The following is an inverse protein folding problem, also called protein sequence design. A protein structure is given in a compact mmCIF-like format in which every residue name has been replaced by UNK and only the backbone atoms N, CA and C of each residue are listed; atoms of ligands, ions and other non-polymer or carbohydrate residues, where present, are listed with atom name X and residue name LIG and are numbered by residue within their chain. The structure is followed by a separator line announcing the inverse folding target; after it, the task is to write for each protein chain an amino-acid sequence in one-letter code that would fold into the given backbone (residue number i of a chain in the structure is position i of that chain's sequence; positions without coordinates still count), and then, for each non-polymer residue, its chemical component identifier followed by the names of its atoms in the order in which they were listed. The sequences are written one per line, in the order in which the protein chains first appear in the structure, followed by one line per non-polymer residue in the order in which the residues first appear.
data_IF_469045630743
#
_entry.id   IF_469045630743
#
_cell.length_a   1.000
_cell.length_b   1.000
_cell.length_c   1.000
_cell.angle_alpha   90.00
_cell.angle_beta   90.00
_cell.angle_gamma   90.00
#
_symmetry.space_group_name_H-M   'P 1'
#
loop_
_entity.id
_entity.type
_entity.pdbx_description
1 polymer ?
#
# COMPACT_ATOMS: atom_id res chain seq x y z
N UNK A 1 -44.54 -30.44 12.77
CA UNK A 1 -44.49 -29.00 11.63
C UNK A 1 -43.53 -28.09 12.37
N UNK A 2 -43.18 -27.69 13.33
CA UNK A 2 -42.44 -26.39 14.23
C UNK A 2 -40.46 -27.30 14.18
N UNK A 3 -40.77 -28.47 14.46
CA UNK A 3 -39.42 -28.71 14.24
C UNK A 3 -38.45 -28.84 12.70
N UNK A 4 -39.27 -29.11 11.77
CA UNK A 4 -38.62 -28.99 10.15
C UNK A 4 -38.03 -27.35 10.29
N UNK A 5 -38.38 -26.99 11.12
CA UNK A 5 -38.38 -25.23 10.89
C UNK A 5 -37.45 -24.63 11.43
N UNK A 6 -36.96 -25.33 12.77
CA UNK A 6 -35.94 -24.78 13.19
C UNK A 6 -34.19 -25.47 13.11
N UNK A 7 -34.51 -26.76 12.21
CA UNK A 7 -33.25 -27.13 11.47
C UNK A 7 -32.88 -26.43 10.40
N UNK A 8 -34.31 -25.77 9.81
CA UNK A 8 -33.92 -25.43 8.53
C UNK A 8 -33.30 -23.80 8.70
N UNK A 9 -33.55 -23.38 9.71
CA UNK A 9 -32.85 -21.85 10.54
C UNK A 9 -31.73 -22.22 10.82
N UNK A 10 -31.14 -23.20 11.45
CA UNK A 10 -30.15 -23.47 11.58
C UNK A 10 -28.67 -23.97 10.72
N UNK A 11 -29.50 -24.84 9.85
CA UNK A 11 -29.14 -25.05 8.69
C UNK A 11 -28.48 -23.56 7.53
N UNK A 12 -29.44 -22.72 7.74
CA UNK A 12 -29.30 -21.08 6.78
C UNK A 12 -28.61 -20.65 7.59
N UNK A 13 -28.61 -20.76 9.28
CA UNK A 13 -27.25 -20.04 9.99
C UNK A 13 -25.94 -20.47 9.97
N UNK A 14 -26.12 -21.95 9.72
CA UNK A 14 -24.89 -22.67 9.34
C UNK A 14 -24.15 -22.29 8.24
N UNK A 15 -25.15 -22.19 6.97
CA UNK A 15 -24.35 -21.53 5.45
C UNK A 15 -24.05 -20.19 5.39
N UNK A 16 -24.59 -19.28 6.67
CA UNK A 16 -24.37 -17.99 6.78
C UNK A 16 -22.74 -17.97 7.14
N UNK A 17 -22.92 -18.74 7.96
CA UNK A 17 -21.34 -18.72 9.47
C UNK A 17 -20.43 -19.05 8.20
N UNK A 18 -20.86 -20.74 7.38
CA UNK A 18 -20.02 -21.10 6.73
C UNK A 18 -19.02 -20.13 5.29
N UNK A 19 -20.15 -19.39 4.88
CA UNK A 19 -20.11 -18.30 3.96
C UNK A 19 -19.09 -17.08 4.64
N UNK A 20 -19.45 -16.48 5.55
CA UNK A 20 -18.19 -15.53 6.13
C UNK A 20 -17.43 -16.32 6.40
N UNK A 21 -16.85 -17.09 7.10
CA UNK A 21 -15.57 -18.00 7.30
C UNK A 21 -14.71 -18.33 6.27
N UNK A 22 -15.48 -18.12 4.97
CA UNK A 22 -14.41 -18.39 3.76
C UNK A 22 -14.06 -16.99 2.89
N UNK A 23 -14.70 -16.13 3.53
CA UNK A 23 -13.39 -15.07 2.70
C UNK A 23 -12.92 -14.03 3.38
N UNK A 24 -11.85 -14.14 2.99
CA UNK A 24 -10.53 -13.37 3.44
C UNK A 24 -11.12 -11.72 4.42
N UNK A 25 -10.36 -11.44 5.24
CA UNK A 25 -10.85 -9.89 5.83
C UNK A 25 -10.49 -8.86 5.12
N UNK A 26 -9.94 -9.42 3.92
CA UNK A 26 -9.48 -8.05 2.91
C UNK A 26 -10.93 -8.06 2.19
N UNK A 27 -11.03 -8.94 1.69
CA UNK A 27 -12.88 -8.69 1.10
C UNK A 27 -13.96 -8.40 2.00
N UNK A 28 -13.58 -8.68 3.42
CA UNK A 28 -14.76 -8.21 3.89
C UNK A 28 -14.69 -7.01 4.35
N UNK A 29 -13.46 -6.19 4.83
CA UNK A 29 -13.04 -4.74 4.93
C UNK A 29 -13.20 -3.75 3.85
N UNK A 30 -12.93 -4.41 2.73
CA UNK A 30 -13.31 -3.42 1.41
C UNK A 30 -14.92 -3.35 0.77
N UNK A 31 -15.45 -4.63 1.01
CA UNK A 31 -17.45 -4.64 0.96
C UNK A 31 -17.70 -3.75 2.46
N UNK A 32 -17.16 -3.70 2.70
CA UNK A 32 -18.07 -2.65 4.17
C UNK A 32 -17.42 -1.07 3.82
N UNK A 33 -16.33 -0.57 2.78
CA UNK A 33 -15.71 0.50 2.24
C UNK A 33 -16.55 0.44 0.92
N UNK A 34 -16.98 -0.53 0.13
CA UNK A 34 -17.81 -0.09 -1.05
C UNK A 34 -19.59 0.37 -0.76
N UNK A 35 -19.81 -0.55 -0.09
CA UNK A 35 -21.28 -0.63 0.88
C UNK A 35 -21.85 0.83 1.27
N UNK A 36 -20.62 1.43 2.15
CA UNK A 36 -20.85 2.38 2.79
C UNK A 36 -20.84 4.16 1.82
N UNK A 37 -20.17 3.53 0.49
CA UNK A 37 -20.40 4.72 -0.63
C UNK A 37 -21.99 4.52 -1.85
N UNK A 38 -21.88 3.07 -2.03
CA UNK A 38 -23.16 2.42 -3.00
C UNK A 38 -24.70 3.13 -1.86
N UNK A 39 -24.29 2.83 -0.69
CA UNK A 39 -25.71 2.99 -0.11
C UNK A 39 -26.26 5.03 0.08
N UNK A 40 -24.82 5.37 -0.22
CA UNK A 40 -25.13 7.23 -0.43
C UNK A 40 -25.49 7.90 -1.36
N UNK A 41 -25.11 6.84 -2.81
CA UNK A 41 -24.99 7.45 -3.85
C UNK A 41 -26.20 6.49 -4.69
N UNK A 42 -27.79 6.97 -4.51
CA UNK A 42 -28.75 6.07 -4.81
C UNK A 42 -28.81 6.67 -6.45
N UNK A 43 -28.95 5.61 -7.40
CA UNK A 43 -29.36 5.32 -8.67
C UNK A 43 -28.26 5.69 -9.58
N UNK A 44 -27.33 4.87 -10.35
CA UNK A 44 -27.53 4.62 -11.53
C UNK A 44 -26.59 3.26 -12.29
N UNK A 45 -26.89 2.45 -12.73
CA UNK A 45 -26.31 1.24 -12.85
C UNK A 45 -26.07 1.52 -14.55
N UNK A 46 -25.09 2.30 -14.81
CA UNK A 46 -24.48 2.52 -15.71
C UNK A 46 -23.57 1.51 -16.09
N UNK A 47 -23.37 0.78 -17.23
CA UNK A 47 -22.46 -0.18 -18.02
C UNK A 47 -20.70 -0.19 -17.08
N UNK A 48 -20.66 -0.66 -15.93
CA UNK A 48 -19.41 -0.34 -15.03
C UNK A 48 -18.93 -1.08 -15.97
N UNK A 49 -17.61 -0.68 -16.56
CA UNK A 49 -16.39 -1.52 -17.09
C UNK A 49 -15.51 -2.07 -15.53
N UNK A 50 -14.42 -3.10 -16.03
CA UNK A 50 -13.46 -3.00 -15.13
C UNK A 50 -12.70 -2.11 -14.80
N UNK A 51 -12.23 -1.27 -15.74
CA UNK A 51 -11.19 0.24 -15.31
C UNK A 51 -12.16 0.76 -14.36
N UNK A 52 -13.62 1.10 -14.44
CA UNK A 52 -14.31 2.20 -13.79
C UNK A 52 -14.56 1.42 -12.25
N UNK A 53 -14.45 0.08 -12.19
CA UNK A 53 -14.69 -0.39 -11.14
C UNK A 53 -13.68 -0.57 -10.04
N UNK A 54 -12.34 -0.79 -11.03
CA UNK A 54 -10.97 -0.95 -10.00
C UNK A 54 -10.43 0.73 -9.71
N UNK A 55 -11.10 1.73 -10.81
CA UNK A 55 -10.64 2.91 -10.25
C UNK A 55 -11.90 4.00 -8.86
N UNK A 56 -12.91 3.43 -9.18
CA UNK A 56 -13.92 3.53 -8.09
C UNK A 56 -13.31 2.30 -6.42
N UNK A 57 -12.52 1.51 -7.00
CA UNK A 57 -12.24 1.28 -5.56
C UNK A 57 -10.96 1.26 -5.10
N UNK A 58 -10.33 2.06 -5.72
CA UNK A 58 -8.85 2.67 -5.44
C UNK A 58 -9.41 4.36 -5.03
N UNK A 59 -9.90 5.33 -5.27
CA UNK A 59 -10.80 5.86 -5.09
C UNK A 59 -11.99 5.75 -3.80
N UNK A 60 -11.98 4.63 -3.40
CA UNK A 60 -13.12 4.75 -2.35
C UNK A 60 -11.98 4.35 -0.91
N UNK A 61 -11.15 3.82 -1.33
CA UNK A 61 -9.86 3.64 -0.20
C UNK A 61 -9.61 4.65 0.36
N UNK A 62 -8.85 5.31 -0.93
CA UNK A 62 -8.08 6.84 -0.84
C UNK A 62 -8.96 8.07 -0.12
N UNK A 63 -10.56 7.67 -0.21
CA UNK A 63 -11.17 8.68 0.54
C UNK A 63 -11.35 7.99 2.00
N UNK A 64 -10.92 6.97 2.22
CA UNK A 64 -11.00 6.38 3.94
C UNK A 64 -9.88 5.44 4.18
N UNK A 65 -8.94 5.34 3.74
CA UNK A 65 -8.08 4.59 4.02
C UNK A 65 -7.67 4.19 5.44
N UNK A 66 -7.52 5.07 6.23
CA UNK A 66 -8.08 4.84 7.68
C UNK A 66 -8.84 3.91 8.55
N UNK A 67 -10.17 4.14 8.52
CA UNK A 67 -10.89 3.36 8.35
C UNK A 67 -11.01 1.58 8.03
N UNK A 68 -10.63 1.53 6.25
CA UNK A 68 -10.55 0.48 6.11
C UNK A 68 -8.96 -0.39 6.95
N UNK A 69 -8.06 0.66 6.64
CA UNK A 69 -6.42 -0.12 7.91
C UNK A 69 -7.46 -0.58 9.30
N UNK A 70 -8.04 0.23 10.16
CA UNK A 70 -8.47 -0.01 11.07
C UNK A 70 -9.53 -1.60 11.09
N UNK A 71 -10.41 -1.92 10.31
CA UNK A 71 -11.25 -2.70 10.26
C UNK A 71 -10.09 -4.05 9.85
N UNK A 72 -8.89 -4.02 8.98
CA UNK A 72 -8.01 -5.05 8.87
C UNK A 72 -7.29 -5.29 10.22
N UNK A 73 -6.97 -4.24 10.79
CA UNK A 73 -5.98 -4.80 12.35
C UNK A 73 -7.19 -5.33 13.35
N UNK A 74 -8.17 -4.72 13.58
CA UNK A 74 -9.12 -5.48 14.54
C UNK A 74 -9.68 -6.65 13.58
N UNK A 75 -9.76 -7.18 12.53
CA UNK A 75 -10.11 -8.51 12.61
C UNK A 75 -9.15 -9.88 12.01
N UNK A 76 -8.01 -9.31 11.16
CA UNK A 76 -6.66 -10.61 10.67
C UNK A 76 -6.70 -11.14 11.66
N UNK A 77 -6.48 -10.93 13.08
CA UNK A 77 -5.77 -12.00 13.77
C UNK A 77 -6.78 -13.03 14.65
N UNK A 78 -8.49 -12.78 14.08
CA UNK A 78 -8.74 -13.51 14.26
C UNK A 78 -9.13 -14.81 13.34
N UNK A 79 -8.73 -14.30 12.19
CA UNK A 79 -9.01 -14.87 10.81
C UNK A 79 -8.35 -16.37 10.70
N UNK A 80 -8.83 -17.39 9.84
CA UNK A 80 -8.57 -18.85 9.84
C UNK A 80 -7.87 -19.08 8.80
N UNK A 81 -8.30 -18.05 7.58
CA UNK A 81 -8.28 -18.29 6.58
C UNK A 81 -6.82 -17.94 6.06
N UNK A 82 -6.54 -18.93 4.41
CA UNK A 82 -4.73 -18.99 4.40
C UNK A 82 -3.93 -17.87 4.40
N UNK A 83 -4.88 -16.69 3.50
CA UNK A 83 -4.23 -15.50 2.82
C UNK A 83 -3.95 -14.97 3.86
N UNK A 84 -5.00 -14.56 5.42
CA UNK A 84 -5.29 -13.91 6.56
C UNK A 84 -4.27 -14.21 7.27
N UNK A 85 -3.59 -15.50 7.60
CA UNK A 85 -2.65 -16.20 8.13
C UNK A 85 -1.29 -15.39 7.32
N UNK A 86 -1.08 -15.59 6.29
CA UNK A 86 0.39 -14.84 5.98
C UNK A 86 0.21 -13.31 5.86
N UNK A 87 -0.78 -13.01 5.69
CA UNK A 87 -1.14 -11.51 6.05
C UNK A 87 -0.67 -11.20 7.35
N UNK A 88 -1.30 -11.82 8.15
CA UNK A 88 -0.33 -12.01 10.21
C UNK A 88 1.16 -11.77 10.14
N UNK A 89 1.86 -12.23 9.40
CA UNK A 89 2.99 -12.24 9.24
C UNK A 89 4.03 -10.59 8.77
N UNK A 90 2.97 -10.31 7.70
CA UNK A 90 3.62 -9.15 7.70
C UNK A 90 3.07 -7.37 7.29
N UNK A 91 1.96 -7.99 7.88
CA UNK A 91 0.87 -6.88 8.36
C UNK A 91 1.13 -5.80 9.29
N UNK A 92 1.35 -4.59 8.66
CA UNK A 92 1.98 -3.24 10.40
C UNK A 92 0.89 -2.29 9.76
N UNK A 93 -0.10 -2.00 10.72
CA UNK A 93 -1.65 -0.69 10.77
C UNK A 93 -0.64 0.50 10.18
N UNK A 94 0.34 0.88 10.87
CA UNK A 94 1.06 2.42 10.82
C UNK A 94 1.86 2.00 9.07
N UNK A 95 2.38 0.88 8.80
CA UNK A 95 3.13 1.10 7.86
C UNK A 95 2.19 0.85 6.33
N UNK A 96 0.82 0.49 6.60
CA UNK A 96 -0.03 0.54 5.75
C UNK A 96 -0.36 1.86 5.83
N UNK A 97 -0.75 1.98 6.48
CA UNK A 97 -1.47 3.96 6.88
C UNK A 97 -0.63 5.03 6.28
N UNK A 98 0.90 4.58 6.30
CA UNK A 98 1.93 5.41 5.48
C UNK A 98 1.88 5.03 4.38
N UNK A 99 1.99 3.78 3.54
CA UNK A 99 1.61 3.45 2.15
C UNK A 99 0.29 4.07 1.46
N UNK A 100 -0.57 3.76 1.87
CA UNK A 100 -2.18 4.69 1.71
C UNK A 100 -2.07 6.54 1.50
N UNK A 101 -1.29 6.42 2.60
CA UNK A 101 -0.87 8.54 2.86
C UNK A 101 -0.28 8.82 1.37
N UNK A 102 1.25 8.31 1.73
CA UNK A 102 1.56 8.43 0.41
C UNK A 102 1.22 8.50 -1.41
N UNK A 103 0.73 7.33 -1.37
CA UNK A 103 -0.12 7.33 -2.52
C UNK A 103 -1.53 7.67 -2.86
N UNK A 104 -2.21 8.11 -1.92
CA UNK A 104 -3.73 8.73 -2.29
C UNK A 104 -3.41 10.55 -1.93
N UNK A 105 -2.30 10.77 -1.12
CA UNK A 105 -2.18 12.71 -1.66
C UNK A 105 -1.13 12.88 -2.52
N UNK A 106 0.04 12.15 -2.88
CA UNK A 106 0.78 12.66 -3.59
C UNK A 106 0.65 11.97 -5.08
N UNK A 107 0.24 10.59 -5.13
CA UNK A 107 0.24 9.73 -6.54
C UNK A 107 -0.90 9.48 -7.40
N UNK A 108 -2.60 9.92 -6.43
CA UNK A 108 -3.37 9.46 -7.12
C UNK A 108 -3.79 9.55 -8.50
N UNK A 109 -3.30 10.79 -8.99
CA UNK A 109 -3.58 11.85 -10.48
C UNK A 109 -3.18 10.62 -11.48
N UNK A 110 -1.51 10.70 -11.04
CA UNK A 110 -0.55 9.54 -11.65
C UNK A 110 -1.05 8.22 -12.02
N UNK A 111 -2.17 7.57 -11.20
CA UNK A 111 -2.46 6.53 -11.46
C UNK A 111 -3.74 6.20 -12.15
N UNK A 112 -4.72 7.31 -11.63
CA UNK A 112 -6.15 7.62 -12.31
C UNK A 112 -6.21 7.59 -14.05
N UNK A 113 -4.73 8.22 -14.15
CA UNK A 113 -4.33 8.58 -15.87
C UNK A 113 -3.64 7.13 -16.52
N UNK A 114 -3.12 6.32 -15.61
CA UNK A 114 -2.13 4.85 -16.41
C UNK A 114 -3.17 4.17 -16.07
N UNK A 115 -4.66 3.56 -15.42
CA UNK A 115 -5.61 2.62 -15.15
C UNK A 115 -5.56 1.57 -16.00
N UNK A 116 -5.50 1.94 -17.49
CA UNK A 116 -6.10 1.37 -18.46
C UNK A 116 -4.95 0.03 -18.89
N UNK A 117 -3.65 0.58 -18.98
CA UNK A 117 -2.44 -0.46 -18.77
C UNK A 117 -2.86 -1.12 -17.74
N UNK A 118 -2.92 -0.74 -16.57
CA UNK A 118 -2.34 -1.73 -15.65
C UNK A 118 -3.68 -2.61 -15.50
N UNK A 119 -4.68 -3.01 -16.29
CA UNK A 119 -5.74 -3.31 -15.77
C UNK A 119 -6.04 -4.47 -16.51
N UNK A 120 -5.16 -5.09 -17.63
CA UNK A 120 -4.76 -6.41 -18.26
C UNK A 120 -3.26 -6.78 -19.16
N UNK A 121 -2.91 -6.91 -18.18
CA UNK A 121 -1.74 -7.83 -18.89
C UNK A 121 -1.87 -8.74 -18.18
N UNK A 122 -1.69 -9.83 -18.90
CA UNK A 122 -1.42 -11.38 -18.30
C UNK A 122 -0.50 -11.99 -17.53
N UNK A 123 0.97 -11.09 -17.37
CA UNK A 123 1.80 -11.28 -16.84
C UNK A 123 1.42 -10.60 -15.35
N UNK A 124 0.36 -9.69 -14.97
CA UNK A 124 0.06 -9.37 -13.69
C UNK A 124 -0.60 -10.80 -13.26
N UNK A 125 -1.48 -11.66 -13.85
CA UNK A 125 -1.79 -12.76 -13.27
C UNK A 125 -0.54 -13.70 -13.36
N UNK A 126 0.59 -13.44 -13.87
CA UNK A 126 1.46 -14.63 -13.29
C UNK A 126 1.72 -14.21 -12.02
N UNK A 127 2.36 -13.00 -11.31
CA UNK A 127 2.38 -12.58 -10.35
C UNK A 127 1.83 -13.03 -9.58
N UNK A 128 0.67 -13.09 -9.38
CA UNK A 128 -0.66 -13.00 -8.38
C UNK A 128 -0.74 -14.85 -8.37
N UNK A 129 -0.20 -15.59 -9.57
CA UNK A 129 -0.53 -17.26 -9.05
C UNK A 129 0.81 -17.60 -8.40
N UNK A 130 2.16 -17.32 -8.86
CA UNK A 130 3.43 -17.47 -8.36
C UNK A 130 3.17 -16.88 -6.33
N UNK A 131 2.47 -15.65 -6.33
CA UNK A 131 2.39 -15.41 -5.07
C UNK A 131 1.13 -15.96 -4.30
N UNK A 132 0.09 -16.59 -4.94
CA UNK A 132 -0.87 -17.54 -4.13
C UNK A 132 -0.19 -18.78 -3.69
N UNK A 133 0.94 -19.32 -5.00
CA UNK A 133 1.76 -20.39 -4.39
C UNK A 133 2.56 -20.21 -3.16
N UNK A 134 3.43 -18.81 -3.19
CA UNK A 134 3.82 -18.92 -1.96
C UNK A 134 3.44 -18.51 -0.78
N UNK A 135 1.79 -18.04 -0.68
CA UNK A 135 0.90 -18.16 0.78
C UNK A 135 0.87 -19.63 1.10
N UNK A 136 0.32 -19.74 0.20
CA UNK A 136 -0.34 -21.43 0.64
C UNK A 136 0.83 -21.79 1.04
N UNK A 137 2.24 -22.31 0.66
CA UNK A 137 2.88 -22.39 1.33
C UNK A 137 3.99 -22.01 3.03
N UNK A 138 3.82 -20.85 2.33
CA UNK A 138 4.02 -20.06 3.87
C UNK A 138 3.01 -20.23 4.87
N UNK A 139 1.55 -20.44 4.63
CA UNK A 139 0.23 -21.13 5.82
C UNK A 139 0.44 -21.95 6.09
N UNK A 140 0.69 -22.62 5.43
CA UNK A 140 0.98 -24.37 5.79
C UNK A 140 1.89 -24.40 7.26
N UNK A 141 3.49 -23.99 6.28
CA UNK A 141 4.14 -23.71 7.62
C UNK A 141 3.53 -22.86 8.98
N UNK A 142 2.85 -21.81 8.64
CA UNK A 142 2.24 -21.03 10.34
C UNK A 142 1.21 -22.29 10.52
N UNK A 143 0.07 -22.81 10.39
CA UNK A 143 -0.32 -23.76 11.05
C UNK A 143 0.38 -24.73 11.27
N UNK A 144 1.51 -25.30 10.67
CA UNK A 144 2.18 -25.92 11.56
C UNK A 144 2.80 -26.11 12.28
N UNK A 145 3.94 -24.68 12.75
CA UNK A 145 4.32 -23.92 14.07
C UNK A 145 5.31 -25.03 14.02
N UNK A 146 5.86 -25.71 13.07
CA UNK A 146 7.52 -26.31 12.91
C UNK A 146 8.48 -25.16 12.78
N UNK A 147 8.26 -23.86 12.34
CA UNK A 147 9.67 -23.02 12.44
C UNK A 147 9.37 -21.72 13.25
N UNK A 148 10.71 -20.95 13.55
CA UNK A 148 10.54 -20.00 14.53
C UNK A 148 9.97 -19.07 13.61
N UNK A 149 9.20 -17.58 14.90
CA UNK A 149 8.25 -17.19 14.14
C UNK A 149 9.34 -15.86 13.03
N UNK A 150 9.92 -16.24 13.10
CA UNK A 150 11.23 -15.07 12.97
C UNK A 150 11.55 -15.53 11.25
N UNK A 151 12.06 -16.93 11.26
CA UNK A 151 11.59 -17.73 9.92
C UNK A 151 10.75 -17.54 9.20
N UNK A 152 9.19 -17.70 9.75
CA UNK A 152 7.90 -17.40 8.69
C UNK A 152 7.75 -16.13 8.47
N UNK A 153 8.33 -15.18 9.17
CA UNK A 153 8.41 -13.62 8.99
C UNK A 153 9.12 -13.25 7.72
N UNK A 154 9.91 -13.92 7.75
CA UNK A 154 11.23 -13.81 6.87
C UNK A 154 10.69 -14.29 5.29
N UNK A 155 10.36 -15.45 5.55
CA UNK A 155 9.28 -16.07 3.98
C UNK A 155 8.55 -15.27 3.58
N UNK A 156 7.72 -14.97 4.30
CA UNK A 156 6.33 -14.03 4.05
C UNK A 156 7.01 -12.36 3.51
N UNK A 157 8.31 -11.59 3.74
CA UNK A 157 8.50 -10.68 3.73
C UNK A 157 9.31 -10.82 2.36
N UNK A 158 9.75 -11.94 1.96
CA UNK A 158 10.44 -12.62 0.60
C UNK A 158 9.07 -12.94 -0.64
N UNK A 159 8.22 -13.84 -0.06
CA UNK A 159 7.02 -13.56 -1.03
C UNK A 159 6.65 -12.76 -1.65
N UNK A 160 6.30 -11.75 -0.47
CA UNK A 160 5.38 -10.32 -0.70
C UNK A 160 6.76 -9.66 -1.82
N UNK A 161 8.15 -9.03 -1.42
CA UNK A 161 8.99 -8.79 -2.00
C UNK A 161 8.88 -9.03 -3.53
N UNK A 162 9.03 -10.60 -3.60
CA UNK A 162 9.13 -11.52 -4.99
C UNK A 162 7.24 -10.62 -5.87
N UNK A 163 6.10 -10.67 -5.40
CA UNK A 163 5.14 -10.73 -5.63
C UNK A 163 5.14 -9.07 -6.20
N UNK A 164 5.72 -7.79 -4.93
CA UNK A 164 6.06 -6.37 -5.45
C UNK A 164 7.02 -6.67 -6.76
N UNK A 165 8.15 -6.96 -7.02
CA UNK A 165 8.78 -6.60 -8.02
C UNK A 165 8.27 -7.24 -8.92
N UNK A 166 7.40 -8.22 -9.15
CA UNK A 166 7.22 -8.44 -10.49
C UNK A 166 5.70 -7.87 -10.65
N UNK A 167 4.71 -7.20 -9.97
CA UNK A 167 3.61 -6.31 -10.06
C UNK A 167 4.45 -5.03 -10.58
N UNK A 168 5.35 -4.36 -10.05
CA UNK A 168 6.43 -2.86 -10.62
C UNK A 168 6.97 -3.34 -12.09
N UNK A 169 7.37 -4.39 -12.30
CA UNK A 169 8.02 -4.74 -13.41
C UNK A 169 6.71 -4.40 -14.41
N UNK A 170 5.61 -4.96 -14.31
CA UNK A 170 4.24 -4.69 -14.80
C UNK A 170 4.34 -3.34 -14.99
N UNK A 171 3.60 -2.81 -14.02
CA UNK A 171 3.50 -1.49 -13.95
C UNK A 171 4.55 -0.66 -14.66
N UNK A 172 5.97 -0.69 -14.82
CA UNK A 172 6.71 0.11 -15.04
C UNK A 172 6.72 -0.26 -16.73
N UNK A 173 6.31 -1.13 -17.41
CA UNK A 173 6.27 -1.52 -18.80
C UNK A 173 5.67 -0.54 -18.91
N UNK A 174 4.15 -0.43 -18.50
CA UNK A 174 3.27 0.64 -18.88
C UNK A 174 3.85 1.87 -19.03
N UNK A 175 3.87 2.46 -17.95
CA UNK A 175 4.60 3.86 -18.07
C UNK A 175 6.17 3.63 -16.23
N UNK A 176 6.86 4.26 -16.62
CA UNK A 176 8.00 4.01 -15.74
C UNK A 176 8.31 4.32 -14.35
N UNK A 177 7.40 5.90 -14.44
CA UNK A 177 7.21 6.42 -13.11
C UNK A 177 5.68 5.84 -12.42
N UNK A 178 4.96 5.45 -12.79
CA UNK A 178 3.88 4.16 -12.55
C UNK A 178 4.31 3.31 -11.97
N UNK A 179 5.70 2.35 -12.48
CA UNK A 179 6.40 1.13 -11.84
C UNK A 179 6.80 1.86 -10.64
N UNK A 180 7.55 3.46 -10.72
CA UNK A 180 8.06 3.83 -9.11
C UNK A 180 6.91 4.30 -7.85
N UNK A 181 5.95 4.52 -8.75
CA UNK A 181 4.81 5.08 -7.62
C UNK A 181 4.23 3.40 -6.90
N UNK A 182 3.91 2.47 -7.65
CA UNK A 182 3.90 1.41 -7.17
C UNK A 182 4.71 0.58 -6.27
N UNK A 183 5.60 0.58 -6.70
CA UNK A 183 7.22 0.12 -5.92
C UNK A 183 7.06 0.61 -4.39
N UNK A 184 7.31 2.47 -4.58
CA UNK A 184 6.84 3.28 -3.26
C UNK A 184 6.08 2.84 -2.24
N UNK A 185 4.34 2.33 -3.03
CA UNK A 185 3.66 2.04 -1.98
C UNK A 185 3.78 0.79 -1.51
N UNK A 186 4.18 -0.66 -2.48
CA UNK A 186 4.11 -1.80 -1.87
C UNK A 186 5.17 -1.62 -0.77
N UNK A 187 5.90 -0.67 -1.05
CA UNK A 187 7.70 -1.04 0.29
C UNK A 187 7.26 -0.44 1.16
N UNK A 188 6.34 0.87 0.75
CA UNK A 188 6.13 1.20 2.61
C UNK A 188 5.16 0.66 3.32
N UNK A 189 4.16 0.00 2.61
CA UNK A 189 3.46 -1.03 3.24
C UNK A 189 3.89 -2.48 3.95
N UNK A 190 5.03 -2.92 4.17
CA UNK A 190 6.11 -3.66 4.65
C UNK A 190 6.41 -3.80 6.01
N UNK A 191 6.64 -4.07 7.34
CA UNK A 191 6.98 -3.83 8.38
C UNK A 191 8.77 -3.32 7.94
N UNK A 192 9.03 -2.56 9.47
CA UNK A 192 10.99 -2.32 8.90
C UNK A 192 11.91 -3.20 9.13
N UNK A 193 11.60 -4.36 9.62
CA UNK A 193 11.80 -5.73 9.52
C UNK A 193 11.78 -6.61 8.03
N UNK A 194 11.01 -6.04 7.85
CA UNK A 194 10.82 -6.92 6.36
C UNK A 194 11.56 -5.78 5.36
N UNK A 195 11.44 -4.81 4.84
CA UNK A 195 11.83 -3.91 4.62
C UNK A 195 13.68 -3.92 4.76
N UNK A 196 14.18 -4.21 5.78
CA UNK A 196 15.65 -4.54 6.25
C UNK A 196 16.30 -5.75 5.43
N UNK A 197 15.54 -6.67 6.03
CA UNK A 197 15.80 -8.02 5.88
C UNK A 197 16.16 -8.35 4.02
N UNK A 198 15.50 -7.56 3.11
CA UNK A 198 14.78 -7.92 1.94
C UNK A 198 15.62 -6.74 0.84
N UNK A 199 16.04 -5.74 1.97
CA UNK A 199 16.84 -4.21 0.94
C UNK A 199 15.97 -3.55 0.01
N UNK A 200 14.69 -3.54 0.23
CA UNK A 200 13.91 -3.07 -0.13
C UNK A 200 13.61 -1.61 0.04
N UNK A 201 13.16 -0.19 -0.57
CA UNK A 201 13.10 1.33 0.00
C UNK A 201 12.02 1.51 -0.74
N UNK A 202 11.32 2.58 -0.09
CA UNK A 202 9.89 3.20 0.12
C UNK A 202 10.84 4.68 -0.20
N UNK A 203 10.00 5.72 -1.21
CA UNK A 203 10.04 7.58 -0.80
C UNK A 203 9.40 7.32 0.12
N UNK A 204 7.81 6.75 0.20
CA UNK A 204 6.92 7.28 0.98
C UNK A 204 7.43 7.49 2.33
N UNK A 205 8.54 5.72 2.92
CA UNK A 205 8.75 5.68 3.94
C UNK A 205 10.11 7.03 4.35
N UNK A 206 10.45 7.47 3.71
CA UNK A 206 11.64 8.30 3.69
C UNK A 206 10.92 10.01 3.79
N UNK A 207 9.85 10.41 3.19
CA UNK A 207 9.14 11.79 3.14
C UNK A 207 8.14 11.40 4.34
N UNK A 208 7.55 10.32 4.95
CA UNK A 208 6.80 10.56 5.97
C UNK A 208 7.42 10.09 7.13
N UNK A 209 8.33 9.24 7.39
CA UNK A 209 8.81 9.60 8.88
C UNK A 209 9.70 10.36 8.67
N UNK A 210 10.02 11.54 8.03
CA UNK A 210 10.91 12.69 8.33
C UNK A 210 12.13 11.77 8.37
N UNK A 211 13.03 11.16 7.25
CA UNK A 211 14.06 10.75 6.81
C UNK A 211 14.60 12.53 6.96
N UNK A 212 15.25 13.27 7.78
CA UNK A 212 16.20 13.93 8.58
C UNK A 212 16.85 13.92 6.72
N UNK A 213 16.35 14.72 5.66
CA UNK A 213 17.38 15.19 5.29
C UNK A 213 18.64 15.16 5.98
N UNK A 214 19.97 14.49 5.74
CA UNK A 214 20.92 14.65 6.47
C UNK A 214 21.35 16.53 5.89
N UNK A 215 21.05 17.45 6.56
CA UNK A 215 21.51 18.54 6.29
C UNK A 215 23.25 18.58 5.88
N UNK A 216 23.33 18.32 4.15
CA UNK A 216 24.21 18.57 3.70
C UNK A 216 24.90 19.83 4.10
N UNK A 217 25.99 19.75 5.03
CA UNK A 217 26.09 21.27 5.93
C UNK A 217 26.32 22.11 5.04
N UNK A 218 24.72 22.75 4.87
CA UNK A 218 24.80 24.03 4.82
C UNK A 218 25.64 25.41 5.50
N UNK A 219 26.93 24.74 6.02
CA UNK A 219 27.78 25.95 5.93
C UNK A 219 28.62 26.57 5.19
N UNK A 220 28.27 25.45 3.63
CA UNK A 220 28.70 25.98 2.75
C UNK A 220 27.31 26.64 1.75
N UNK A 221 26.39 27.12 2.25
CA UNK A 221 25.41 27.85 1.71
C UNK A 221 25.33 29.04 2.46
N UNK A 222 25.38 28.81 3.60
CA UNK A 222 25.32 30.12 4.70
C UNK A 222 26.75 31.22 4.64
N UNK A 223 27.71 29.79 4.48
CA UNK A 223 29.31 30.97 4.07
C UNK A 223 29.40 31.93 2.55
N UNK A 224 28.23 31.32 1.78
CA UNK A 224 28.69 31.23 0.19
C UNK A 224 28.00 32.70 0.23
N UNK A 225 26.67 32.86 1.12
CA UNK A 225 25.61 34.13 1.22
C UNK A 225 26.75 35.31 2.18
N UNK A 226 27.05 34.71 3.59
CA UNK A 226 27.72 35.48 3.87
C UNK A 226 29.02 36.18 3.11
N UNK A 227 29.74 35.61 2.55
CA UNK A 227 30.76 36.16 1.64
C UNK A 227 30.52 37.16 0.82
N UNK A 228 29.07 36.42 -0.09
CA UNK A 228 28.27 37.41 -1.28
C UNK A 228 28.05 38.80 -0.51
N UNK A 229 27.62 38.63 1.12
CA UNK A 229 26.89 40.15 1.73
C UNK A 229 28.53 40.96 1.62
N UNK A 230 29.21 40.31 2.25
CA UNK A 230 30.63 40.83 2.81
C UNK A 230 31.55 41.58 1.47
N UNK A 231 31.26 40.95 -0.06
CA UNK A 231 31.84 41.17 -0.89
C UNK A 231 30.85 42.63 -1.65
N UNK A 232 29.70 41.96 -1.33
CA UNK A 232 28.61 43.64 -1.72
C UNK A 232 29.07 44.94 -1.00
N UNK A 233 29.40 44.69 0.39
CA UNK A 233 29.64 45.54 1.49
C UNK A 233 31.17 46.26 0.68
N UNK A 234 31.61 45.47 0.58
CA UNK A 234 33.46 46.21 -0.42
C UNK A 234 33.38 46.77 -1.67
N UNK A 235 32.38 46.53 -2.21
CA UNK A 235 31.77 47.16 -3.12
C UNK A 235 31.40 48.59 -3.50
N UNK A 236 31.21 49.32 -2.70
CA UNK A 236 30.48 50.49 -1.98
C UNK A 236 31.60 52.02 -1.86
N UNK A 237 32.70 51.28 -1.77
CA UNK A 237 33.75 52.87 -1.58
C UNK A 237 34.80 52.50 -2.00
N UNK A 238 34.45 52.83 -3.62
CA UNK A 238 35.69 53.64 -4.87
C UNK A 238 34.60 54.42 -5.94
N UNK A 239 34.23 55.50 -5.64
CA UNK A 239 33.75 56.32 -6.85
C UNK A 239 34.56 57.79 -7.06
N UNK A 240 35.97 57.50 -7.85
CA UNK A 240 36.84 58.45 -7.49
C UNK A 240 35.87 59.89 -8.27
N UNK A 241 36.10 60.68 -7.42
CA UNK A 241 35.74 62.38 -7.78
C UNK A 241 36.34 62.56 -9.03
N UNK A 242 36.09 63.51 -10.02
CA UNK A 242 36.66 63.95 -10.53
C UNK A 242 35.62 64.90 -11.56
N UNK A 243 35.75 65.91 -11.16
CA UNK A 243 35.45 67.81 -11.61
C UNK A 243 35.89 68.13 -12.77
N UNK A 244 35.06 68.81 -13.62
CA UNK A 244 35.41 69.36 -14.85
C UNK A 244 36.20 68.94 -16.38
#
# INVERSE_FOLDING_TARGET
MFHNLIHLVLLAAALIITITSAQSVVQQCMSEQITNKLSKNGNNQKNITPEATTTAAFESICHNYANYMNCFQARLHLSDHPADRFLQLIFSQPDMLRAYKGLCTQDLENLRTNIRCLLSTPKLRLCYSQFNQGINNVANLEKQKHLPLMVRQELACNVSVTRYRCETDVYTFCDSRIGKIMQDFFYAGLPDACRTVTGVKSRYVDILNGVKVPLVGDTHVVLTLLLFILFQHRCVCSAPSFFY
#
